data_IF_846780141855
#
_entry.id   IF_846780141855
#
_cell.length_a   1.000
_cell.length_b   1.000
_cell.length_c   1.000
_cell.angle_alpha   90.00
_cell.angle_beta   90.00
_cell.angle_gamma   90.00
#
_symmetry.space_group_name_H-M   'P 1'
#
loop_
_entity.id
_entity.type
_entity.pdbx_description
1 polymer ?
#
# COMPACT_ATOMS: atom_id res chain seq x y z
N UNK A 1 9.47 23.73 -19.46
CA UNK A 1 10.57 23.83 -20.44
C UNK A 1 11.85 22.33 -19.63
N UNK A 2 10.46 21.34 -19.31
CA UNK A 2 10.93 20.09 -19.14
C UNK A 2 9.92 19.06 -18.74
N UNK A 3 9.33 18.62 -20.06
CA UNK A 3 8.27 17.90 -19.99
C UNK A 3 8.90 16.42 -20.31
N UNK A 4 8.84 15.83 -18.89
CA UNK A 4 9.20 14.18 -18.68
C UNK A 4 8.34 13.84 -19.43
N UNK A 5 8.03 13.45 -20.74
CA UNK A 5 7.28 12.71 -21.57
C UNK A 5 7.46 11.49 -21.14
N UNK A 6 6.61 10.45 -21.55
CA UNK A 6 6.75 8.95 -21.60
C UNK A 6 7.94 8.59 -22.21
N UNK A 7 8.41 8.91 -23.55
CA UNK A 7 10.11 8.37 -23.66
C UNK A 7 10.92 8.66 -22.61
N UNK A 8 11.11 10.18 -22.01
CA UNK A 8 12.31 9.85 -21.27
C UNK A 8 12.36 9.18 -19.87
N UNK A 9 10.82 8.81 -19.71
CA UNK A 9 10.50 8.05 -18.36
C UNK A 9 11.19 6.52 -18.78
N UNK A 10 10.54 6.16 -20.41
CA UNK A 10 10.99 4.84 -20.99
C UNK A 10 12.68 5.03 -20.68
N UNK A 11 13.41 5.85 -20.91
CA UNK A 11 14.55 5.36 -21.15
C UNK A 11 15.32 5.76 -19.96
N UNK A 12 14.77 6.11 -18.88
CA UNK A 12 15.45 5.97 -17.39
C UNK A 12 14.99 4.39 -17.22
N UNK A 13 14.03 4.15 -17.51
CA UNK A 13 13.28 2.74 -16.87
C UNK A 13 14.75 2.01 -17.38
N UNK A 14 14.39 2.00 -18.42
CA UNK A 14 15.63 1.28 -19.50
C UNK A 14 17.12 0.83 -18.99
N UNK A 15 17.19 1.90 -18.36
CA UNK A 15 19.10 2.21 -17.85
C UNK A 15 18.67 1.58 -16.29
N UNK A 16 17.77 1.93 -15.64
CA UNK A 16 17.53 0.89 -14.11
C UNK A 16 17.04 -0.37 -14.61
N UNK A 17 16.88 -0.83 -15.24
CA UNK A 17 16.78 -2.42 -15.91
C UNK A 17 17.71 -2.72 -15.86
N UNK A 18 18.53 -2.52 -17.16
CA UNK A 18 20.08 -2.94 -17.22
C UNK A 18 20.95 -3.02 -15.63
N UNK A 19 21.30 -1.67 -15.10
CA UNK A 19 21.92 -1.92 -13.03
C UNK A 19 20.99 -3.13 -12.37
N UNK A 20 19.44 -2.82 -12.52
CA UNK A 20 18.63 -4.18 -11.86
C UNK A 20 18.45 -5.22 -12.07
N UNK A 21 18.26 -5.34 -13.38
CA UNK A 21 17.72 -6.29 -14.06
C UNK A 21 16.51 -6.80 -14.08
N UNK A 22 15.52 -6.86 -15.04
CA UNK A 22 13.93 -6.93 -15.11
C UNK A 22 13.23 -8.05 -14.18
N UNK A 23 14.09 -8.71 -13.67
CA UNK A 23 13.51 -9.76 -12.95
C UNK A 23 13.20 -9.13 -11.73
N UNK A 24 13.89 -7.83 -11.32
CA UNK A 24 14.01 -7.58 -9.98
C UNK A 24 12.85 -6.83 -9.57
N UNK A 25 12.37 -6.35 -10.71
CA UNK A 25 11.17 -5.36 -10.59
C UNK A 25 9.82 -5.98 -10.18
N UNK A 26 9.27 -7.29 -10.66
CA UNK A 26 8.68 -8.39 -10.34
C UNK A 26 9.05 -8.89 -9.16
N UNK A 27 9.77 -9.10 -8.48
CA UNK A 27 10.06 -9.79 -7.43
C UNK A 27 9.99 -8.16 -5.89
N UNK A 28 10.52 -7.44 -6.71
CA UNK A 28 10.31 -6.33 -5.23
C UNK A 28 8.94 -6.31 -5.22
N UNK A 29 8.13 -5.84 -6.44
CA UNK A 29 6.78 -5.59 -6.28
C UNK A 29 5.83 -6.57 -5.33
N UNK A 30 5.81 -7.64 -5.86
CA UNK A 30 5.58 -8.97 -5.13
C UNK A 30 6.03 -8.83 -4.08
N UNK A 31 6.99 -8.76 -3.13
CA UNK A 31 7.34 -8.28 -1.79
C UNK A 31 6.41 -7.23 -0.91
N UNK A 32 6.64 -5.85 -1.84
CA UNK A 32 6.04 -5.07 -1.19
C UNK A 32 4.35 -5.17 -1.43
N UNK A 33 4.24 -5.70 -2.13
CA UNK A 33 2.69 -5.72 -2.68
C UNK A 33 1.96 -6.86 -1.78
N UNK A 34 2.66 -8.14 -1.34
CA UNK A 34 1.91 -8.67 -0.08
C UNK A 34 2.19 -7.84 1.24
N UNK A 35 3.65 -7.12 1.67
CA UNK A 35 3.32 -6.31 2.76
C UNK A 35 2.44 -5.44 3.32
N UNK A 36 1.90 -4.73 1.80
CA UNK A 36 0.97 -3.65 1.55
C UNK A 36 -0.40 -4.51 1.80
N UNK A 37 -0.95 -5.66 1.40
CA UNK A 37 -1.76 -6.37 1.66
C UNK A 37 -2.20 -6.64 2.82
N UNK A 38 -0.75 -7.14 3.43
CA UNK A 38 -1.02 -7.49 5.06
C UNK A 38 -0.99 -6.28 5.96
N UNK A 39 -0.69 -5.39 5.63
CA UNK A 39 -0.94 -4.32 6.62
C UNK A 39 -1.92 -3.39 6.35
N UNK A 40 -2.88 -3.39 5.30
CA UNK A 40 -4.13 -3.27 4.70
C UNK A 40 -5.16 -3.89 5.73
N UNK A 41 -5.10 -5.79 5.43
CA UNK A 41 -5.89 -6.31 6.23
C UNK A 41 -5.73 -6.14 7.83
N UNK A 42 -4.37 -6.18 8.11
CA UNK A 42 -4.44 -5.68 9.79
C UNK A 42 -4.81 -4.49 10.31
N UNK A 43 -5.01 -3.52 9.15
CA UNK A 43 -5.26 -2.20 9.25
C UNK A 43 -7.07 -2.47 9.82
N UNK A 44 -7.42 -2.87 8.63
CA UNK A 44 -9.08 -3.26 8.55
C UNK A 44 -9.36 -3.84 10.00
N UNK A 45 -9.05 -4.91 9.96
CA UNK A 45 -9.30 -5.70 11.29
C UNK A 45 -8.97 -4.84 12.50
N UNK A 46 -8.06 -4.30 12.96
CA UNK A 46 -8.41 -3.03 14.02
C UNK A 46 -9.31 -2.08 13.77
N UNK A 47 -9.58 -1.57 12.67
CA UNK A 47 -10.81 -0.84 12.34
C UNK A 47 -12.12 -1.02 12.49
N UNK A 48 -12.59 -2.35 12.35
CA UNK A 48 -13.57 -3.14 12.88
C UNK A 48 -13.54 -3.40 14.30
N UNK A 49 -13.06 -3.85 14.72
CA UNK A 49 -12.58 -4.24 16.38
C UNK A 49 -13.03 -2.71 17.22
N UNK A 50 -12.10 -1.54 16.52
CA UNK A 50 -12.48 -0.19 17.31
C UNK A 50 -13.94 0.30 16.90
N UNK A 51 -14.46 0.20 16.08
CA UNK A 51 -16.16 0.13 15.72
C UNK A 51 -16.77 -0.52 16.34
N UNK A 52 -16.35 -1.81 16.24
CA UNK A 52 -17.22 -2.18 17.68
C UNK A 52 -17.44 -2.18 18.99
N UNK A 53 -16.04 -1.60 19.44
CA UNK A 53 -15.48 -1.24 20.81
C UNK A 53 -16.68 0.26 21.07
N UNK A 54 -16.36 0.93 19.99
CA UNK A 54 -17.33 2.42 19.97
C UNK A 54 -18.54 2.13 19.75
N UNK A 55 -19.29 1.29 19.53
CA UNK A 55 -20.99 0.64 19.54
C UNK A 55 -21.28 0.29 21.16
N UNK A 56 -20.52 -0.62 21.93
CA UNK A 56 -20.61 -1.13 22.90
C UNK A 56 -21.30 0.01 23.84
N UNK A 57 -19.57 1.30 23.49
CA UNK A 57 -19.89 2.62 24.78
C UNK A 57 -20.72 3.66 24.49
N UNK A 58 -21.27 3.43 23.06
CA UNK A 58 -22.27 4.50 23.08
C UNK A 58 -23.64 3.73 23.72
N UNK A 59 -23.43 2.32 23.46
CA UNK A 59 -24.93 1.79 24.25
C UNK A 59 -24.87 1.62 25.42
N UNK A 60 -23.82 2.15 26.33
CA UNK A 60 -23.55 2.13 27.75
C UNK A 60 -23.75 3.71 28.27
N UNK A 61 -23.55 4.33 27.42
CA UNK A 61 -24.10 5.99 27.75
C UNK A 61 -24.99 6.33 27.24
N UNK A 62 -25.85 5.53 26.78
CA UNK A 62 -26.98 5.76 26.33
C UNK A 62 -28.44 4.94 27.54
N UNK A 63 -27.50 4.43 28.30
CA UNK A 63 -28.19 3.59 29.35
C UNK A 63 -28.18 4.78 30.72
N UNK A 64 -27.47 5.62 30.92
CA UNK A 64 -26.87 6.12 32.20
C UNK A 64 -27.70 7.52 31.84
#
# INVERSE_FOLDING_TARGET
>A
MFGLGIPELILILVIALVIFGPKKLPEISKALGKSIKEFRNSTSDITETAKTIKDVSDVAKKLK
#
